data_IF_336569407452
#
_entry.id   IF_336569407452
#
_cell.length_a   1.000
_cell.length_b   1.000
_cell.length_c   1.000
_cell.angle_alpha   90.00
_cell.angle_beta   90.00
_cell.angle_gamma   90.00
#
_symmetry.space_group_name_H-M   'P 1'
#
loop_
_entity.id
_entity.type
_entity.pdbx_description
1 polymer ?
#
# COMPACT_ATOMS: atom_id res chain seq x y z
N UNK A 1 -8.51 15.44 16.38
CA UNK A 1 -7.83 15.29 15.61
C UNK A 1 -7.70 13.95 14.78
N UNK A 2 -8.78 13.92 13.69
CA UNK A 2 -9.53 12.71 13.16
C UNK A 2 -9.08 11.73 13.12
N UNK A 3 -8.41 10.67 13.44
CA UNK A 3 -8.36 9.38 12.90
C UNK A 3 -9.19 8.83 11.42
N UNK A 4 -8.64 9.05 10.28
CA UNK A 4 -9.40 8.63 9.03
C UNK A 4 -10.22 7.45 9.32
N UNK A 5 -11.39 7.09 9.37
CA UNK A 5 -12.38 5.90 9.54
C UNK A 5 -11.56 4.48 9.57
N UNK A 6 -11.86 3.41 9.81
CA UNK A 6 -11.04 2.10 9.52
C UNK A 6 -11.90 1.35 8.64
N UNK A 7 -11.24 1.94 7.11
CA UNK A 7 -12.30 1.35 5.70
C UNK A 7 -12.47 -0.01 6.07
N UNK A 8 -13.52 -0.50 6.66
CA UNK A 8 -13.97 -2.34 5.70
C UNK A 8 -13.75 -2.23 4.77
N UNK A 9 -12.82 -3.59 4.75
CA UNK A 9 -13.21 -4.13 3.37
C UNK A 9 -12.82 -5.69 3.50
N UNK A 10 -13.51 -6.75 4.16
CA UNK A 10 -13.08 -7.96 3.85
C UNK A 10 -11.77 -8.71 2.83
N UNK A 11 -10.68 -8.66 3.81
CA UNK A 11 -9.84 -10.23 3.25
C UNK A 11 -9.39 -10.68 1.64
N UNK A 12 -9.87 -9.70 0.84
CA UNK A 12 -9.23 -9.83 -0.38
C UNK A 12 -8.89 -8.47 -1.35
N UNK A 13 -7.27 -9.08 -1.01
CA UNK A 13 -6.37 -8.23 -1.87
C UNK A 13 -6.31 -6.41 -1.68
N UNK A 14 -4.96 -5.82 -1.44
CA UNK A 14 -4.92 -4.40 -1.67
C UNK A 14 -5.53 -3.92 -2.68
N UNK A 15 -6.36 -2.79 -2.75
CA UNK A 15 -6.56 -1.87 -3.97
C UNK A 15 -6.29 -0.85 -3.88
N UNK A 16 -6.61 0.38 -5.44
CA UNK A 16 -5.85 1.35 -5.89
C UNK A 16 -6.63 2.52 -4.39
N UNK A 17 -7.31 2.15 -4.10
CA UNK A 17 -8.31 3.36 -3.19
C UNK A 17 -7.75 2.76 -1.87
N UNK A 18 -7.32 1.79 -1.21
CA UNK A 18 -7.05 1.73 -0.08
C UNK A 18 -5.44 3.21 0.31
N UNK A 19 -5.62 3.07 1.70
CA UNK A 19 -4.63 3.55 2.63
C UNK A 19 -2.90 2.91 2.36
N UNK A 20 -2.33 3.52 2.54
CA UNK A 20 -0.96 3.00 2.17
C UNK A 20 -0.38 2.41 3.82
N UNK A 21 -1.18 3.34 4.65
CA UNK A 21 -0.98 2.85 6.08
C UNK A 21 -2.08 1.80 6.20
N UNK A 22 -2.75 1.45 6.08
CA UNK A 22 -4.02 0.34 6.02
C UNK A 22 -3.41 -0.91 5.29
N UNK A 23 -2.65 -0.97 4.03
CA UNK A 23 -2.31 -1.98 3.51
C UNK A 23 -1.14 -2.71 4.06
N UNK A 24 -0.09 -1.50 4.79
CA UNK A 24 1.07 -2.03 5.26
C UNK A 24 1.19 -2.53 6.72
N UNK A 25 -0.53 -2.24 7.58
CA UNK A 25 -0.78 -2.66 8.92
C UNK A 25 -1.12 -4.02 8.31
N UNK A 26 -2.61 -4.30 7.37
CA UNK A 26 -3.05 -5.68 6.92
C UNK A 26 -2.04 -6.49 6.39
N UNK A 27 -0.97 -6.10 5.74
CA UNK A 27 -0.38 -6.84 4.65
C UNK A 27 1.21 -6.50 4.54
N UNK A 28 2.23 -6.65 5.91
CA UNK A 28 3.22 -6.24 6.21
C UNK A 28 4.72 -6.61 5.30
N UNK A 29 3.97 -7.74 4.48
CA UNK A 29 5.23 -8.81 3.34
C UNK A 29 4.82 -7.33 2.08
N UNK A 30 3.55 -6.16 1.99
CA UNK A 30 3.95 -5.39 0.96
C UNK A 30 4.68 -3.81 1.05
N UNK A 31 5.60 -4.43 2.64
CA UNK A 31 6.55 -3.72 2.86
C UNK A 31 7.93 -3.77 2.13
N UNK A 32 8.10 -4.73 1.81
CA UNK A 32 9.31 -5.15 0.63
C UNK A 32 9.04 -4.69 -0.74
N UNK A 33 7.49 -4.44 -1.66
CA UNK A 33 7.40 -3.89 -2.50
C UNK A 33 8.18 -2.59 -2.56
N UNK A 34 7.22 -1.94 -1.47
CA UNK A 34 7.60 -0.09 -1.39
C UNK A 34 8.92 0.10 -1.13
N UNK A 35 10.15 -1.06 -0.33
CA UNK A 35 11.21 -0.74 -0.14
C UNK A 35 12.40 -1.42 -1.84
N UNK A 36 11.79 -2.17 -2.39
CA UNK A 36 12.03 -2.61 -3.99
C UNK A 36 11.41 -1.19 -4.45
N UNK A 37 10.53 -0.94 -4.82
CA UNK A 37 10.37 0.43 -5.86
C UNK A 37 11.35 1.39 -5.02
N UNK A 38 12.11 1.56 -4.04
CA UNK A 38 12.70 2.67 -3.36
C UNK A 38 11.44 3.84 -2.83
N UNK A 39 10.35 3.53 -2.51
CA UNK A 39 9.49 4.70 -2.04
C UNK A 39 10.31 4.87 -0.57
N UNK A 40 10.08 6.20 -0.68
CA UNK A 40 10.58 7.34 0.45
C UNK A 40 10.16 7.28 1.73
N UNK A 41 10.46 6.49 2.39
CA UNK A 41 9.99 5.63 4.11
C UNK A 41 8.83 6.04 4.21
N UNK A 42 8.03 4.58 3.99
CA UNK A 42 6.45 4.38 4.44
C UNK A 42 6.36 4.57 5.55
N UNK A 43 7.32 5.04 6.88
CA UNK A 43 7.05 5.67 7.96
C UNK A 43 7.12 7.07 8.08
N UNK A 44 7.01 7.59 6.63
CA UNK A 44 6.74 9.38 6.82
C UNK A 44 5.55 9.42 6.82
N UNK A 45 5.29 10.48 7.68
CA UNK A 45 3.75 10.95 8.46
C UNK A 45 2.89 11.43 6.97
N UNK A 46 3.68 11.62 5.90
CA UNK A 46 2.80 12.25 4.47
C UNK A 46 2.19 10.55 3.56
N UNK A 47 3.13 9.44 3.61
CA UNK A 47 2.79 8.36 3.04
C UNK A 47 1.33 7.95 3.92
N UNK A 48 1.04 8.02 4.95
CA UNK A 48 0.18 6.78 5.77
C UNK A 48 -1.26 7.69 5.39
N UNK A 49 -1.64 8.98 4.76
CA UNK A 49 -2.56 9.43 4.01
C UNK A 49 -3.06 9.40 3.22
N UNK A 50 -1.80 8.58 2.37
CA UNK A 50 -1.60 8.61 0.61
C UNK A 50 -2.54 7.47 0.47
N UNK A 51 -3.29 7.46 -0.68
CA UNK A 51 -3.96 6.31 -1.32
C UNK A 51 -2.55 5.78 -1.99
N UNK A 52 -2.71 3.95 -2.42
CA UNK A 52 -1.88 3.19 -3.36
C UNK A 52 -1.69 3.93 -4.64
N UNK A 53 -3.01 4.49 -5.25
CA UNK A 53 -3.08 5.31 -6.10
C UNK A 53 -2.44 6.25 -6.67
N UNK A 54 -2.51 7.34 -5.26
CA UNK A 54 -1.67 8.68 -5.28
C UNK A 54 -0.39 8.15 -5.33
N UNK A 55 0.26 7.57 -4.68
CA UNK A 55 1.40 7.06 -3.99
C UNK A 55 2.19 6.73 -5.39
N UNK A 56 1.24 5.64 -6.15
CA UNK A 56 1.69 5.09 -7.53
C UNK A 56 1.95 5.82 -8.79
N UNK A 57 0.75 7.11 -9.00
CA UNK A 57 0.99 8.51 -9.46
C UNK A 57 2.06 8.90 -9.37
N UNK A 58 2.09 9.69 -7.82
CA UNK A 58 3.74 10.69 -7.22
C UNK A 58 4.96 10.16 -8.01
N UNK A 59 4.76 8.74 -7.94
CA UNK A 59 6.39 7.96 -8.36
C UNK A 59 6.53 7.27 -9.57
N UNK A 60 5.55 7.85 -10.66
CA UNK A 60 5.24 7.17 -11.76
C UNK A 60 5.16 6.33 -12.08
N UNK A 61 4.91 5.12 -11.10
CA UNK A 61 4.28 3.78 -11.21
C UNK A 61 3.06 3.60 -11.51
N UNK A 62 2.74 2.44 -12.18
CA UNK A 62 1.55 1.48 -12.85
C UNK A 62 0.96 1.30 -11.36
N UNK A 63 -0.52 1.97 -11.27
CA UNK A 63 -1.34 1.19 -10.27
C UNK A 63 -1.54 -0.32 -10.35
N UNK A 64 -1.72 -0.94 -11.67
CA UNK A 64 -2.48 -2.21 -11.63
C UNK A 64 -0.95 -2.27 -11.24
N UNK A 65 0.14 -2.71 -12.08
CA UNK A 65 1.35 -3.33 -11.71
C UNK A 65 1.83 -3.75 -9.94
N UNK A 66 1.26 -2.02 -9.14
CA UNK A 66 2.09 -2.40 -8.33
C UNK A 66 1.24 -2.81 -7.14
N UNK A 67 -0.02 -3.19 -8.00
CA UNK A 67 -0.92 -3.93 -6.90
C UNK A 67 -0.69 -5.98 -7.06
N UNK A 68 -0.20 -5.65 -8.40
CA UNK A 68 0.13 -7.26 -8.56
C UNK A 68 1.14 -7.71 -7.75
N UNK A 69 2.10 -7.19 -7.86
CA UNK A 69 3.47 -6.84 -7.06
C UNK A 69 3.06 -7.09 -5.48
N UNK A 70 2.15 -6.61 -5.22
CA UNK A 70 1.34 -6.56 -3.43
C UNK A 70 1.15 -7.99 -3.37
N UNK A 71 -0.24 -8.14 -4.47
CA UNK A 71 -0.97 -10.00 -4.71
C UNK A 71 0.29 -11.01 -4.38
N UNK A 72 1.14 -10.79 -5.47
CA UNK A 72 2.47 -11.89 -5.47
C UNK A 72 3.15 -11.69 -4.17
N UNK A 73 3.47 -10.78 -3.49
CA UNK A 73 4.11 -10.78 -1.88
C UNK A 73 3.81 -11.33 -1.14
N UNK A 74 2.50 -10.72 -0.80
CA UNK A 74 1.50 -11.81 0.22
C UNK A 74 1.20 -13.24 -0.06
N UNK A 75 1.54 -13.60 -1.58
CA UNK A 75 1.31 -14.72 -2.22
C UNK A 75 2.45 -15.64 -2.08
N UNK A 76 3.85 -14.88 -1.71
CA UNK A 76 4.74 -15.11 -1.25
C UNK A 76 5.58 -15.48 0.10
N UNK A 77 4.52 -15.12 0.92
CA UNK A 77 4.51 -15.22 2.82
C UNK A 77 3.59 -16.23 3.43
N UNK A 78 2.66 -16.78 2.38
CA UNK A 78 1.59 -17.82 2.88
C UNK A 78 2.52 -19.14 2.70
#
# INVERSE_FOLDING_TARGET
MIAPPPHSATAALPSSSDLVEDVLERWPSTIAVFLAHRMACPGCPMARFQTVAEVAGDYGLDTDALLADFARAIAAEG
#
